data_IF_613981782228
#
_entry.id   IF_613981782228
#
_cell.length_a   1.000
_cell.length_b   1.000
_cell.length_c   1.000
_cell.angle_alpha   90.00
_cell.angle_beta   90.00
_cell.angle_gamma   90.00
#
_symmetry.space_group_name_H-M   'P 1'
#
loop_
_entity.id
_entity.type
_entity.pdbx_description
1 polymer ?
#
# COMPACT_ATOMS: atom_id res chain seq x y z
N UNK A 1 -51.40 -16.09 34.09
CA UNK A 1 -51.21 -16.14 32.35
C UNK A 1 -51.48 -17.55 31.70
N UNK A 2 -52.87 -16.91 31.46
CA UNK A 2 -53.40 -17.54 30.07
C UNK A 2 -52.25 -18.62 28.77
N UNK A 3 -52.22 -19.56 28.68
CA UNK A 3 -51.77 -20.31 27.51
C UNK A 3 -51.29 -19.42 25.94
N UNK A 4 -52.35 -18.55 25.61
CA UNK A 4 -52.43 -17.31 24.66
C UNK A 4 -51.03 -16.40 24.87
N UNK A 5 -51.49 -15.76 26.14
CA UNK A 5 -50.37 -14.76 26.42
C UNK A 5 -49.32 -15.09 26.26
N UNK A 6 -48.68 -16.35 26.82
CA UNK A 6 -47.40 -17.19 26.86
C UNK A 6 -46.85 -17.31 25.50
N UNK A 7 -48.07 -17.58 24.35
CA UNK A 7 -47.54 -17.76 23.16
C UNK A 7 -47.15 -16.13 22.48
N UNK A 8 -48.11 -15.33 22.34
CA UNK A 8 -47.85 -13.64 22.48
C UNK A 8 -46.60 -13.35 22.57
N UNK A 9 -46.06 -13.44 24.20
CA UNK A 9 -44.66 -12.97 24.67
C UNK A 9 -44.01 -13.64 24.00
N UNK A 10 -43.55 -15.04 23.52
CA UNK A 10 -42.61 -15.92 22.87
C UNK A 10 -42.35 -14.86 21.60
N UNK A 11 -43.36 -14.83 20.66
CA UNK A 11 -44.14 -14.22 19.20
C UNK A 11 -43.20 -12.73 19.27
N UNK A 12 -43.27 -12.09 20.21
CA UNK A 12 -42.51 -10.88 20.70
C UNK A 12 -41.33 -10.96 20.50
N UNK A 13 -40.38 -11.61 21.61
CA UNK A 13 -39.03 -11.77 21.93
C UNK A 13 -38.42 -12.37 20.82
N UNK A 14 -39.33 -13.29 20.09
CA UNK A 14 -38.37 -14.00 18.54
C UNK A 14 -38.45 -13.15 17.63
N UNK A 15 -39.45 -12.20 17.63
CA UNK A 15 -39.34 -10.68 16.45
C UNK A 15 -38.12 -10.00 16.67
N UNK A 16 -38.47 -9.96 17.95
CA UNK A 16 -37.18 -8.65 18.50
C UNK A 16 -35.91 -9.04 18.48
N UNK A 17 -35.61 -10.62 18.89
CA UNK A 17 -34.51 -11.30 18.26
C UNK A 17 -33.91 -11.55 17.04
N UNK A 18 -35.07 -12.00 16.04
CA UNK A 18 -34.73 -11.48 14.75
C UNK A 18 -34.28 -10.41 13.87
N UNK A 19 -34.78 -9.18 14.56
CA UNK A 19 -34.69 -8.14 13.97
C UNK A 19 -33.07 -7.73 14.40
N UNK A 20 -32.85 -8.01 15.83
CA UNK A 20 -31.64 -7.83 16.23
C UNK A 20 -30.22 -8.45 15.36
N UNK A 21 -30.75 -9.99 15.15
CA UNK A 21 -29.96 -10.43 14.26
C UNK A 21 -29.64 -10.03 13.03
N UNK A 22 -30.41 -9.54 12.39
CA UNK A 22 -30.30 -9.04 10.73
C UNK A 22 -29.41 -7.63 11.44
N UNK A 23 -29.61 -6.82 11.90
CA UNK A 23 -29.07 -5.35 12.11
C UNK A 23 -27.58 -5.89 12.49
N UNK A 24 -27.43 -7.04 13.35
CA UNK A 24 -26.11 -7.07 13.82
C UNK A 24 -25.23 -7.43 12.82
N UNK A 25 -26.01 -8.62 12.01
CA UNK A 25 -24.96 -9.13 10.73
C UNK A 25 -24.49 -7.85 9.40
N UNK A 26 -25.44 -7.22 9.57
CA UNK A 26 -25.27 -5.74 8.53
C UNK A 26 -24.35 -4.87 9.20
N UNK A 27 -24.04 -4.66 10.48
CA UNK A 27 -22.97 -3.94 10.83
C UNK A 27 -21.66 -4.77 10.97
N UNK A 28 -21.91 -6.46 11.02
CA UNK A 28 -20.79 -7.26 11.21
C UNK A 28 -19.95 -6.68 9.48
N UNK A 29 -20.90 -6.84 8.48
CA UNK A 29 -20.39 -6.61 6.81
C UNK A 29 -20.10 -5.50 6.98
N UNK A 30 -19.49 -4.27 7.68
CA UNK A 30 -19.68 -2.99 7.56
C UNK A 30 -18.20 -3.51 8.24
N UNK A 31 -17.92 -3.67 9.28
CA UNK A 31 -16.50 -3.71 10.05
C UNK A 31 -15.98 -4.82 9.24
N UNK A 32 -16.15 -6.02 8.77
CA UNK A 32 -15.47 -6.58 7.81
C UNK A 32 -15.18 -5.55 6.69
N UNK A 33 -15.57 -4.81 6.10
CA UNK A 33 -15.46 -3.74 5.05
C UNK A 33 -14.23 -2.94 5.56
N UNK A 34 -14.21 -2.53 6.77
CA UNK A 34 -13.46 -1.44 7.63
C UNK A 34 -11.92 -2.12 7.48
N UNK A 35 -11.85 -3.80 7.98
CA UNK A 35 -10.49 -4.14 8.08
C UNK A 35 -9.96 -4.65 6.78
N UNK A 36 -10.82 -4.59 5.72
CA UNK A 36 -9.72 -4.59 4.49
C UNK A 36 -9.09 -4.26 4.30
N UNK A 37 -8.67 -2.69 4.33
CA UNK A 37 -8.14 -1.57 4.42
C UNK A 37 -6.58 -1.90 4.82
N UNK A 38 -6.22 -2.35 6.07
CA UNK A 38 -4.52 -3.07 6.70
C UNK A 38 -4.20 -3.95 5.95
N UNK A 39 -4.77 -4.90 5.49
CA UNK A 39 -4.23 -6.00 4.17
C UNK A 39 -3.75 -4.96 3.17
N UNK A 40 -5.08 -4.76 2.97
CA UNK A 40 -4.31 -4.43 1.52
C UNK A 40 -2.87 -2.75 1.39
N UNK A 41 -2.88 -2.01 2.50
CA UNK A 41 -1.91 -1.42 2.78
C UNK A 41 -0.29 -1.98 3.22
N UNK A 42 -0.60 -3.39 3.60
CA UNK A 42 0.40 -4.10 4.07
C UNK A 42 0.72 -4.53 2.77
N UNK A 43 0.22 -5.00 1.61
CA UNK A 43 0.20 -5.93 0.30
C UNK A 43 1.03 -4.47 -0.17
N UNK A 44 0.72 -3.31 -0.23
CA UNK A 44 1.23 -2.15 -0.96
C UNK A 44 2.43 -2.05 -0.83
N UNK A 45 2.86 -1.82 0.57
CA UNK A 45 3.99 -1.91 1.26
C UNK A 45 5.10 -2.48 0.78
N UNK A 46 4.82 -4.38 1.06
CA UNK A 46 5.53 -5.43 0.75
C UNK A 46 5.57 -5.05 -0.69
N UNK A 47 5.32 -4.68 -1.69
CA UNK A 47 5.06 -5.20 -3.27
C UNK A 47 6.64 -4.02 -3.04
N UNK A 48 6.23 -2.82 -2.74
CA UNK A 48 7.27 -1.11 -2.63
C UNK A 48 8.84 -1.98 -2.43
N UNK A 49 8.38 -2.76 -0.86
CA UNK A 49 10.27 -3.39 -0.74
C UNK A 49 10.73 -4.54 -1.75
N UNK A 50 9.77 -5.55 -2.36
CA UNK A 50 10.24 -5.74 -2.77
C UNK A 50 10.65 -5.63 -4.15
N UNK A 51 10.24 -4.91 -4.45
CA UNK A 51 10.24 -3.55 -6.05
C UNK A 51 11.28 -3.16 -5.89
N UNK A 52 12.09 -2.57 -4.25
CA UNK A 52 12.91 -1.71 -4.37
C UNK A 52 14.43 -2.33 -4.58
N UNK A 53 13.99 -3.76 -3.81
CA UNK A 53 15.43 -4.92 -3.50
C UNK A 53 15.21 -5.43 -5.19
N UNK A 54 14.54 -5.48 -6.13
CA UNK A 54 14.97 -5.99 -7.40
C UNK A 54 15.47 -4.89 -8.07
N UNK A 55 14.90 -3.54 -8.02
CA UNK A 55 15.70 -2.43 -8.67
C UNK A 55 17.00 -2.19 -8.39
N UNK A 56 17.34 -2.51 -7.22
CA UNK A 56 18.77 -1.90 -6.68
C UNK A 56 19.28 -3.19 -6.38
N UNK A 57 18.96 -4.77 -6.79
CA UNK A 57 20.22 -5.90 -6.92
C UNK A 57 21.62 -5.59 -7.77
N UNK A 58 22.12 -6.10 -7.66
CA UNK A 58 23.51 -5.96 -8.16
C UNK A 58 23.56 -7.28 -9.09
N UNK A 59 23.14 -7.09 -10.33
CA UNK A 59 22.90 -8.32 -11.63
C UNK A 59 24.56 -9.12 -11.81
N UNK A 60 25.67 -8.22 -11.00
CA UNK A 60 26.99 -9.04 -11.35
C UNK A 60 27.45 -9.89 -10.42
N UNK A 61 26.96 -9.44 -9.31
CA UNK A 61 27.14 -10.57 -8.04
C UNK A 61 26.62 -12.08 -8.32
N UNK A 62 27.79 -12.64 -8.06
CA UNK A 62 27.64 -14.47 -7.55
C UNK A 62 27.77 -14.60 -6.36
N UNK A 63 26.99 -16.01 -6.02
CA UNK A 63 27.35 -16.92 -4.78
C UNK A 63 25.92 -16.95 -4.04
N UNK A 64 26.58 -17.96 -2.78
CA UNK A 64 25.29 -18.71 -2.26
C UNK A 64 24.21 -17.44 -2.24
N UNK A 65 24.44 -16.57 -1.29
CA UNK A 65 23.78 -15.40 -0.98
C UNK A 65 22.60 -15.25 -1.80
N UNK A 66 23.53 -14.67 -2.63
CA UNK A 66 22.17 -14.71 -4.13
C UNK A 66 21.35 -15.32 -4.09
N UNK A 67 21.55 -16.84 -4.06
CA UNK A 67 20.47 -17.57 -4.15
C UNK A 67 19.39 -18.16 -3.25
N UNK A 68 20.08 -17.63 -2.04
CA UNK A 68 18.93 -17.46 -0.48
C UNK A 68 18.14 -15.98 -1.04
N UNK A 69 18.84 -15.00 -1.26
CA UNK A 69 18.05 -13.66 -1.46
C UNK A 69 16.61 -14.01 -2.35
N UNK A 70 17.11 -14.85 -3.82
CA UNK A 70 16.20 -14.84 -4.50
C UNK A 70 15.15 -15.80 -4.20
N UNK A 71 15.34 -17.05 -3.18
CA UNK A 71 14.50 -17.96 -2.76
C UNK A 71 13.90 -17.35 -1.39
N UNK A 72 14.19 -16.39 -0.80
CA UNK A 72 13.32 -15.67 0.05
C UNK A 72 12.32 -14.71 -0.61
N UNK A 73 12.86 -14.09 -1.97
CA UNK A 73 12.02 -13.39 -2.90
C UNK A 73 10.95 -13.94 -3.36
N UNK A 74 11.19 -15.08 -4.20
CA UNK A 74 10.48 -15.64 -4.73
C UNK A 74 8.97 -16.71 -3.43
N UNK A 75 9.19 -17.07 -2.01
CA UNK A 75 8.54 -17.67 -1.09
C UNK A 75 8.04 -16.25 -0.75
N UNK A 76 8.39 -15.21 -0.88
CA UNK A 76 7.60 -13.59 -0.45
C UNK A 76 6.72 -13.21 -1.56
N UNK A 77 7.21 -13.36 -2.81
CA UNK A 77 5.89 -13.03 -3.74
C UNK A 77 4.69 -14.30 -3.75
N UNK A 78 5.11 -15.44 -3.83
CA UNK A 78 4.19 -16.63 -3.54
C UNK A 78 3.37 -16.27 -2.29
N UNK A 79 3.59 -15.74 -1.27
CA UNK A 79 2.53 -15.86 -0.78
C UNK A 79 1.83 -13.95 -0.25
N UNK A 80 2.71 -12.95 -0.97
CA UNK A 80 1.82 -11.99 -1.17
C UNK A 80 0.37 -12.14 -2.23
N UNK A 81 0.87 -12.88 -3.27
CA UNK A 81 -0.03 -13.76 -4.26
C UNK A 81 -0.96 -14.39 -4.31
N UNK A 82 -0.58 -15.39 -2.98
CA UNK A 82 -1.59 -16.30 -2.43
C UNK A 82 -2.30 -15.35 -1.36
N UNK A 83 -2.20 -14.98 -0.50
CA UNK A 83 -2.87 -13.55 0.10
C UNK A 83 -3.93 -12.74 -0.83
N UNK A 84 -3.21 -12.16 -1.85
CA UNK A 84 -3.99 -11.04 -2.70
C UNK A 84 -4.80 -11.72 -3.08
N UNK A 85 -5.25 -13.33 -3.34
CA UNK A 85 -6.16 -14.02 -3.96
C UNK A 85 -7.77 -14.48 -3.02
N UNK A 86 -7.05 -14.77 -1.52
CA UNK A 86 -8.11 -14.73 -0.64
C UNK A 86 -8.55 -13.61 -0.10
N UNK A 87 -7.66 -11.74 -0.53
CA UNK A 87 -8.10 -10.71 -0.07
C UNK A 87 -9.37 -10.44 -1.27
N UNK A 88 -9.42 -10.72 -2.13
CA UNK A 88 -10.13 -10.20 -3.34
C UNK A 88 -11.34 -11.34 -3.35
N UNK A 89 -11.28 -13.05 -2.58
CA UNK A 89 -12.29 -13.26 -2.30
C UNK A 89 -12.92 -12.87 -0.81
N UNK A 90 -12.52 -12.50 -0.34
CA UNK A 90 -13.33 -11.41 1.10
C UNK A 90 -13.83 -10.33 0.14
N UNK A 91 -13.72 -9.69 -0.61
CA UNK A 91 -13.80 -8.34 -0.94
C UNK A 91 -14.78 -8.45 -2.00
N UNK A 92 -15.07 -9.41 -2.31
CA UNK A 92 -16.17 -9.24 -3.90
C UNK A 92 -16.79 -10.75 -3.83
N UNK A 93 -16.99 -11.69 -3.00
CA UNK A 93 -16.76 -13.30 -3.65
C UNK A 93 -18.12 -13.62 -2.77
N UNK A 94 -19.22 -12.16 -2.44
CA UNK A 94 -20.80 -13.25 -1.16
C UNK A 94 -21.66 -11.58 -1.82
N UNK A 95 -22.69 -12.17 -1.99
CA UNK A 95 -23.85 -11.41 -2.29
C UNK A 95 -24.29 -11.29 -0.82
N UNK A 96 -25.03 -9.76 -0.48
CA UNK A 96 -25.64 -10.02 0.62
C UNK A 96 -27.42 -9.86 0.47
N UNK A 97 -28.13 -10.40 1.11
CA UNK A 97 -29.73 -10.37 1.36
C UNK A 97 -30.08 -9.28 1.90
N UNK A 98 -31.42 -8.52 1.88
CA UNK A 98 -31.42 -6.94 2.64
C UNK A 98 -33.10 -7.24 2.67
N UNK A 99 -33.52 -7.37 3.73
CA UNK A 99 -35.06 -6.90 3.39
C UNK A 99 -35.51 -6.05 2.77
N UNK A 100 -36.80 -6.22 2.11
CA UNK A 100 -37.55 -5.33 1.29
C UNK A 100 -37.85 -3.95 1.77
N UNK A 101 -37.62 -3.13 0.83
CA UNK A 101 -37.80 -1.30 0.81
C UNK A 101 -39.15 -1.20 1.81
N UNK A 102 -38.98 0.04 2.90
CA UNK A 102 -39.96 -0.29 3.75
C UNK A 102 -41.52 0.59 3.07
N UNK A 103 -41.38 0.82 1.78
CA UNK A 103 -42.81 0.92 1.03
C UNK A 103 -43.91 -0.24 0.86
N UNK A 104 -43.11 -1.31 0.57
CA UNK A 104 -43.83 -3.08 0.33
C UNK A 104 -44.06 -3.16 1.71
N UNK A 105 -43.67 -3.31 3.00
CA UNK A 105 -44.04 -3.52 4.15
C UNK A 105 -45.12 -2.61 4.90
N UNK A 106 -45.26 -1.35 4.14
CA UNK A 106 -46.24 -0.92 4.33
C UNK A 106 -47.08 -0.73 3.46
N UNK A 107 -47.17 -1.10 2.38
CA UNK A 107 -48.43 -2.26 1.09
C UNK A 107 -48.95 -2.95 2.48
N UNK A 108 -48.06 -4.14 1.76
CA UNK A 108 -47.90 -5.43 2.79
C UNK A 108 -48.88 -4.90 4.09
N UNK A 109 -48.42 -4.10 4.99
CA UNK A 109 -49.75 -4.04 6.10
C UNK A 109 -50.28 -3.31 6.05
N UNK A 110 -51.16 -2.67 5.35
CA UNK A 110 -52.50 -2.61 4.81
C UNK A 110 -53.07 -3.42 4.10
N UNK A 111 -52.55 -4.78 3.20
CA UNK A 111 -52.62 -5.62 2.75
C UNK A 111 -53.41 -6.83 3.49
N UNK A 112 -53.02 -6.86 4.76
CA UNK A 112 -53.12 -7.52 5.75
C UNK A 112 -54.31 -7.04 6.78
N UNK A 113 -54.67 -6.02 7.04
CA UNK A 113 -55.48 -5.43 7.62
C UNK A 113 -56.68 -5.00 6.60
N UNK A 114 -56.85 -5.24 5.60
CA UNK A 114 -57.78 -5.01 4.47
C UNK A 114 -58.15 -6.64 4.32
N UNK A 115 -57.32 -7.73 4.48
CA UNK A 115 -57.79 -9.32 4.30
C UNK A 115 -58.31 -9.66 5.81
N UNK A 116 -58.20 -9.36 6.62
CA UNK A 116 -58.45 -9.62 8.37
C UNK A 116 -59.74 -8.66 8.71
N UNK A 117 -60.51 -7.49 8.03
CA UNK A 117 -61.06 -6.90 8.64
C UNK A 117 -62.58 -7.49 8.51
N UNK A 118 -62.74 -8.50 8.40
CA UNK A 118 -63.81 -9.08 8.66
C UNK A 118 -64.50 -10.20 9.42
N UNK A 119 -63.43 -10.53 10.43
CA UNK A 119 -62.82 -11.34 11.41
C UNK A 119 -63.27 -10.65 12.55
N UNK A 120 -63.83 -11.29 13.61
CA UNK A 120 -64.02 -10.87 15.05
C UNK A 120 -63.30 -9.88 15.75
N UNK A 121 -61.77 -10.84 15.27
CA UNK A 121 -60.45 -10.18 15.90
C UNK A 121 -59.53 -9.59 15.11
N UNK A 122 -59.97 -9.25 13.44
CA UNK A 122 -59.19 -9.02 12.95
C UNK A 122 -57.95 -8.02 13.13
N UNK A 123 -57.92 -7.01 13.97
CA UNK A 123 -56.39 -6.42 14.15
C UNK A 123 -55.86 -6.82 14.84
N UNK A 124 -56.03 -8.25 15.51
CA UNK A 124 -54.70 -9.01 15.96
C UNK A 124 -54.25 -9.93 15.15
N UNK A 125 -55.34 -11.05 14.29
CA UNK A 125 -54.59 -11.35 13.02
C UNK A 125 -53.82 -10.86 12.23
N UNK A 126 -54.43 -9.46 11.59
CA UNK A 126 -53.59 -8.37 10.86
C UNK A 126 -52.37 -8.48 11.42
N UNK A 127 -52.14 -8.07 12.95
CA UNK A 127 -50.94 -7.90 13.14
C UNK A 127 -49.85 -8.89 13.61
N UNK A 128 -50.54 -10.07 13.54
CA UNK A 128 -49.71 -11.48 14.23
C UNK A 128 -49.03 -11.93 12.71
N UNK A 129 -49.66 -12.06 11.70
CA UNK A 129 -49.24 -12.29 9.96
C UNK A 129 -48.69 -11.29 9.61
N UNK A 130 -48.64 -9.69 9.76
CA UNK A 130 -47.38 -8.91 9.47
C UNK A 130 -45.98 -9.01 10.39
N UNK A 131 -46.14 -9.42 11.99
CA UNK A 131 -44.98 -10.05 12.42
C UNK A 131 -44.47 -11.25 11.89
N UNK A 132 -45.44 -12.25 12.05
CA UNK A 132 -44.83 -13.50 11.13
C UNK A 132 -44.12 -13.12 10.01
N UNK A 133 -44.44 -12.80 9.24
CA UNK A 133 -43.68 -12.62 7.64
C UNK A 133 -42.96 -11.93 8.22
N UNK A 134 -42.81 -10.74 8.65
CA UNK A 134 -41.07 -10.12 8.79
C UNK A 134 -39.97 -10.47 9.91
N UNK A 135 -40.58 -11.39 10.79
CA UNK A 135 -39.77 -11.93 11.79
C UNK A 135 -38.99 -13.26 10.61
N UNK A 136 -40.27 -13.63 9.76
CA UNK A 136 -39.35 -14.51 8.64
C UNK A 136 -38.34 -13.94 7.94
N UNK A 137 -38.65 -12.98 7.30
CA UNK A 137 -37.68 -12.08 5.83
C UNK A 137 -36.01 -11.81 6.91
N UNK A 138 -36.60 -11.21 8.63
CA UNK A 138 -35.12 -11.02 8.99
C UNK A 138 -34.45 -12.15 9.45
N UNK A 139 -34.97 -13.32 9.77
CA UNK A 139 -34.53 -14.41 10.02
C UNK A 139 -33.76 -15.15 8.76
N UNK A 140 -34.40 -15.42 7.48
CA UNK A 140 -34.04 -15.75 6.48
C UNK A 140 -33.07 -14.58 5.79
N UNK A 141 -32.87 -13.16 6.08
CA UNK A 141 -31.72 -12.60 5.85
C UNK A 141 -30.32 -12.86 6.56
N UNK A 142 -30.64 -12.80 7.62
CA UNK A 142 -29.93 -12.43 8.40
C UNK A 142 -29.05 -14.21 8.69
N UNK A 143 -30.05 -15.17 8.52
CA UNK A 143 -29.03 -16.35 8.16
C UNK A 143 -28.18 -16.53 7.11
N UNK A 144 -28.74 -16.08 5.73
CA UNK A 144 -27.66 -16.21 4.79
C UNK A 144 -26.46 -14.91 4.93
N UNK A 145 -26.74 -13.65 5.71
CA UNK A 145 -25.65 -12.83 5.65
C UNK A 145 -25.05 -13.16 6.44
N UNK A 146 -25.03 -14.35 7.74
CA UNK A 146 -24.13 -14.81 8.67
C UNK A 146 -22.96 -15.73 7.83
N UNK A 147 -23.69 -16.56 7.02
CA UNK A 147 -22.82 -17.72 6.69
C UNK A 147 -21.85 -16.83 5.29
N UNK A 148 -22.28 -15.72 4.64
CA UNK A 148 -21.46 -14.87 3.77
C UNK A 148 -20.83 -14.15 4.91
N UNK A 149 -20.90 -13.29 5.91
CA UNK A 149 -20.13 -12.77 7.03
C UNK A 149 -18.98 -13.58 7.35
N UNK A 150 -19.11 -14.65 7.87
CA UNK A 150 -18.32 -15.71 8.34
C UNK A 150 -17.49 -16.07 6.94
N UNK A 151 -17.70 -16.38 5.46
CA UNK A 151 -17.14 -16.90 5.06
C UNK A 151 -16.00 -15.75 4.51
N UNK A 152 -16.16 -14.45 4.74
CA UNK A 152 -15.27 -13.46 4.41
C UNK A 152 -14.96 -13.40 5.47
N UNK A 153 -14.95 -13.11 6.80
CA UNK A 153 -14.19 -13.13 7.89
C UNK A 153 -12.78 -14.12 7.31
N UNK A 154 -13.11 -15.30 7.66
CA UNK A 154 -12.29 -16.82 7.23
C UNK A 154 -10.55 -16.37 6.00
N UNK A 155 -12.16 -16.03 4.77
CA UNK A 155 -10.81 -15.48 3.64
C UNK A 155 -9.80 -14.56 4.06
N UNK A 156 -10.41 -12.91 4.82
CA UNK A 156 -9.66 -12.02 5.58
C UNK A 156 -8.41 -12.74 6.34
N UNK A 157 -8.81 -13.54 7.68
CA UNK A 157 -7.72 -14.48 8.22
C UNK A 157 -6.82 -15.37 7.41
N UNK A 158 -7.11 -15.53 6.20
CA UNK A 158 -6.22 -16.33 5.58
C UNK A 158 -5.07 -15.50 4.94
N UNK A 159 -5.59 -13.96 4.25
CA UNK A 159 -5.19 -12.93 3.75
C UNK A 159 -3.87 -12.43 4.60
N UNK A 160 -4.14 -12.36 5.94
CA UNK A 160 -3.67 -11.94 6.85
C UNK A 160 -2.49 -13.13 7.08
N UNK A 161 -2.36 -13.94 7.45
CA UNK A 161 -1.67 -15.10 7.91
C UNK A 161 -0.98 -15.75 6.45
N UNK A 162 -1.35 -15.28 5.37
CA UNK A 162 -0.22 -15.37 4.32
C UNK A 162 0.71 -14.41 4.13
N UNK A 163 0.06 -12.75 4.44
CA UNK A 163 0.73 -11.60 4.62
C UNK A 163 2.01 -11.71 5.70
N UNK A 164 1.56 -12.39 6.55
CA UNK A 164 2.40 -12.50 7.81
C UNK A 164 3.66 -13.48 7.21
N UNK A 165 3.44 -14.62 6.67
CA UNK A 165 4.32 -15.18 6.08
C UNK A 165 5.56 -14.58 4.85
N UNK A 166 4.48 -13.81 4.43
CA UNK A 166 5.21 -13.02 3.17
C UNK A 166 6.45 -12.53 3.63
N UNK A 167 5.56 -11.49 4.91
CA UNK A 167 6.41 -10.57 5.53
C UNK A 167 7.61 -11.23 6.13
N UNK A 168 7.98 -12.24 7.08
CA UNK A 168 8.77 -12.96 7.26
C UNK A 168 9.77 -13.28 6.37
N UNK A 169 9.40 -13.61 4.77
CA UNK A 169 10.34 -13.91 4.04
C UNK A 169 11.02 -12.33 3.47
N UNK A 170 10.04 -11.70 3.36
CA UNK A 170 11.35 -10.23 2.99
C UNK A 170 11.78 -9.83 3.53
N UNK A 171 11.50 -9.88 5.23
CA UNK A 171 12.60 -8.80 5.66
C UNK A 171 13.60 -10.00 5.89
N UNK A 172 13.62 -11.25 5.72
CA UNK A 172 15.04 -12.22 5.77
C UNK A 172 15.99 -11.61 4.19
N UNK A 173 14.73 -11.18 3.35
CA UNK A 173 15.27 -11.43 2.32
C UNK A 173 15.96 -9.81 1.79
N UNK A 174 15.33 -8.60 2.92
CA UNK A 174 15.85 -7.48 3.27
C UNK A 174 17.38 -7.35 3.79
N UNK A 175 17.42 -8.41 4.77
CA UNK A 175 18.54 -8.90 5.44
C UNK A 175 19.81 -9.06 4.57
N UNK A 176 19.16 -10.18 4.18
CA UNK A 176 20.67 -10.70 3.21
C UNK A 176 21.24 -9.75 2.16
N UNK A 177 20.36 -8.86 1.99
CA UNK A 177 20.45 -8.25 0.43
C UNK A 177 21.22 -6.95 0.76
N UNK A 178 21.02 -6.49 2.02
CA UNK A 178 22.39 -5.52 2.48
C UNK A 178 22.91 -6.11 3.12
N UNK A 179 23.37 -7.30 4.10
CA UNK A 179 24.33 -7.83 4.91
C UNK A 179 25.22 -8.45 3.94
N UNK A 180 24.46 -9.01 2.57
CA UNK A 180 25.52 -9.69 1.60
C UNK A 180 26.33 -8.81 0.05
N UNK A 181 25.84 -7.62 0.87
CA UNK A 181 26.39 -6.65 -0.48
C UNK A 181 25.89 -6.56 -1.85
N UNK A 182 24.73 -6.95 -1.66
CA UNK A 182 23.59 -7.45 -3.36
C UNK A 182 23.50 -5.62 -3.66
N UNK A 183 23.21 -4.86 -2.94
CA UNK A 183 22.87 -3.85 -3.47
C UNK A 183 23.96 -2.90 -4.18
N UNK A 184 23.46 -3.04 -5.38
CA UNK A 184 24.57 -1.82 -6.73
C UNK A 184 24.65 -0.86 -5.91
N UNK A 185 24.41 0.12 -5.11
CA UNK A 185 24.59 1.55 -4.48
C UNK A 185 25.66 1.51 -3.69
N UNK A 186 25.64 0.66 -3.25
CA UNK A 186 27.13 0.30 -2.15
C UNK A 186 28.39 0.20 -2.90
N UNK A 187 28.48 -0.62 -3.88
CA UNK A 187 29.28 -0.47 -4.85
C UNK A 187 29.96 1.17 -5.94
N UNK A 188 29.17 1.66 -6.17
CA UNK A 188 28.95 3.02 -7.18
C UNK A 188 29.02 4.19 -6.56
N UNK A 189 29.23 3.81 -4.72
CA UNK A 189 30.01 4.95 -3.97
C UNK A 189 31.15 5.65 -4.31
N UNK A 190 31.21 6.45 -5.00
CA UNK A 190 32.70 7.20 -5.12
C UNK A 190 33.76 7.42 -4.25
N UNK A 191 34.55 6.96 -3.93
CA UNK A 191 35.80 6.69 -3.01
C UNK A 191 35.72 8.31 -3.04
N UNK A 192 35.57 8.79 -1.84
CA UNK A 192 35.79 10.40 -2.05
C UNK A 192 37.23 10.40 -1.39
N UNK A 193 38.58 10.30 -2.79
CA UNK A 193 39.94 10.46 -1.75
C UNK A 193 39.93 12.11 -1.74
N UNK A 194 39.60 12.21 0.33
CA UNK A 194 40.14 13.93 0.40
C UNK A 194 41.49 14.11 0.36
N UNK A 195 42.38 14.64 -0.63
CA UNK A 195 43.77 14.29 -0.72
C UNK A 195 44.02 15.95 0.08
N UNK A 196 44.29 15.47 1.41
CA UNK A 196 44.79 16.34 2.40
C UNK A 196 45.90 17.02 2.63
N UNK A 197 47.16 16.62 1.96
CA UNK A 197 48.11 16.94 1.92
C UNK A 197 48.87 17.00 0.41
N UNK A 198 49.60 18.04 -0.31
CA UNK A 198 50.91 17.54 -1.12
C UNK A 198 51.44 16.80 -0.76
N UNK A 199 51.79 16.06 -1.68
CA UNK A 199 52.60 14.65 -1.61
C UNK A 199 54.35 15.72 -1.53
N UNK A 200 54.93 15.62 -0.71
CA UNK A 200 56.05 16.38 -0.99
C UNK A 200 57.16 15.30 -1.40
N UNK A 201 57.24 15.42 -2.68
CA UNK A 201 58.57 14.94 -3.73
C UNK A 201 59.77 14.88 -2.94
N UNK A 202 60.53 14.70 -1.92
CA UNK A 202 62.20 14.77 -1.24
C UNK A 202 62.45 14.20 -2.64
N UNK A 203 62.84 14.99 -3.81
CA UNK A 203 63.76 14.26 -4.91
C UNK A 203 65.59 14.49 -3.73
N UNK A 204 65.83 13.81 -3.73
CA UNK A 204 67.23 13.09 -3.32
C UNK A 204 68.24 13.65 -4.68
N UNK A 205 68.82 14.71 -4.66
CA UNK A 205 70.11 14.66 -5.15
C UNK A 205 70.40 16.14 -4.97
N UNK A 206 71.73 16.10 -3.84
CA UNK A 206 72.81 17.20 -3.93
C UNK A 206 73.69 16.83 -4.43
N UNK A 207 74.55 17.46 -5.54
CA UNK A 207 75.68 17.75 -5.70
C UNK A 207 76.04 19.22 -6.32
N UNK A 208 76.46 19.35 -5.70
CA UNK A 208 77.01 21.18 -5.23
C UNK A 208 77.28 22.11 -6.31
N UNK A 209 76.59 23.35 -6.74
CA UNK A 209 77.57 24.53 -7.31
C UNK A 209 76.44 25.65 -7.10
N UNK A 210 77.11 26.92 -6.43
CA UNK A 210 76.22 28.04 -5.64
C UNK A 210 76.32 29.13 -7.14
N UNK A 211 75.13 29.81 -7.22
CA UNK A 211 75.14 30.77 -8.02
C UNK A 211 74.27 32.18 -7.50
N UNK A 212 74.69 33.29 -7.50
CA UNK A 212 74.49 34.29 -6.73
C UNK A 212 72.68 35.01 -6.26
N UNK A 213 71.94 35.74 -5.54
CA UNK A 213 70.35 35.27 -5.64
C UNK A 213 70.24 36.77 -7.08
N UNK A 214 68.70 36.66 -7.09
CA UNK A 214 68.18 37.58 -8.25
C UNK A 214 67.72 38.99 -7.27
N UNK A 215 67.16 40.16 -7.50
CA UNK A 215 67.03 41.24 -7.04
C UNK A 215 65.66 41.05 -6.48
N UNK A 216 64.98 42.22 -5.84
CA UNK A 216 63.60 41.68 -5.32
C UNK A 216 62.39 42.23 -6.29
N UNK A 217 61.45 41.49 -6.33
CA UNK A 217 60.31 41.82 -7.82
C UNK A 217 59.30 43.18 -7.34
N UNK A 218 58.84 44.10 -8.24
CA UNK A 218 58.68 45.47 -8.08
C UNK A 218 57.20 45.77 -7.51
N UNK A 219 56.75 46.66 -7.00
CA UNK A 219 55.69 46.59 -6.07
C UNK A 219 54.19 46.41 -6.94
N UNK A 220 53.57 45.73 -6.41
CA UNK A 220 51.76 45.62 -7.26
C UNK A 220 51.44 47.06 -7.19
N UNK A 221 51.39 47.16 -8.41
CA UNK A 221 50.07 48.52 -9.58
C UNK A 221 48.84 48.12 -9.15
N UNK A 222 47.83 48.76 -8.37
CA UNK A 222 46.70 48.80 -8.33
C UNK A 222 46.07 49.79 -10.01
N UNK A 223 45.47 49.10 -10.69
CA UNK A 223 44.79 49.78 -11.82
C UNK A 223 43.38 50.31 -11.41
N UNK A 224 43.30 51.74 -11.22
CA UNK A 224 42.17 52.73 -11.42
C UNK A 224 41.14 52.82 -12.17
N UNK A 225 39.52 52.57 -12.31
CA UNK A 225 38.98 52.24 -13.54
C UNK A 225 38.40 53.40 -14.05
N UNK A 226 39.38 54.66 -14.22
CA UNK A 226 38.59 55.65 -15.11
C UNK A 226 39.37 56.44 -16.01
N UNK A 227 39.79 55.41 -17.34
CA UNK A 227 40.00 56.40 -18.43
C UNK A 227 39.14 55.95 -19.77
N UNK A 228 39.35 56.28 -21.11
CA UNK A 228 37.92 56.23 -21.96
C UNK A 228 38.80 54.91 -22.93
N UNK A 229 38.09 54.42 -23.40
CA UNK A 229 38.70 53.42 -24.77
C UNK A 229 38.93 53.99 -26.10
N UNK A 230 40.50 52.89 -26.22
CA UNK A 230 41.60 53.42 -26.84
C UNK A 230 40.87 53.47 -28.78
N UNK A 231 41.19 53.82 -29.88
CA UNK A 231 40.41 53.97 -31.20
C UNK A 231 40.56 52.62 -32.10
N UNK A 232 39.80 52.24 -32.45
CA UNK A 232 39.78 50.88 -33.12
C UNK A 232 40.51 51.13 -34.74
N UNK A 233 41.81 49.90 -34.53
CA UNK A 233 42.67 49.65 -35.67
C UNK A 233 42.35 49.39 -36.92
N UNK A 234 42.53 50.07 -37.93
CA UNK A 234 42.12 49.51 -39.53
C UNK A 234 42.18 48.22 -39.53
N UNK A 235 41.11 47.44 -40.66
CA UNK A 235 41.14 46.62 -41.42
C UNK A 235 41.89 46.30 -42.45
N UNK A 236 42.87 44.73 -42.44
CA UNK A 236 43.82 44.97 -43.43
C UNK A 236 42.87 44.13 -44.68
N UNK A 237 43.43 44.63 -45.57
CA UNK A 237 42.63 44.46 -46.97
C UNK A 237 43.19 42.89 -47.86
N UNK A 238 42.30 42.25 -48.40
CA UNK A 238 42.73 41.22 -48.82
C UNK A 238 43.56 41.63 -50.31
N UNK A 239 44.62 40.41 -50.81
CA UNK A 239 44.83 40.40 -52.23
C UNK A 239 44.61 38.74 -52.74
N UNK A 240 43.63 38.51 -53.47
CA UNK A 240 43.80 38.47 -55.07
C UNK A 240 44.27 37.07 -55.41
N UNK A 241 43.95 36.40 -55.85
CA UNK A 241 43.85 35.25 -56.64
C UNK A 241 44.80 35.39 -58.00
N UNK A 242 45.85 34.08 -58.14
CA UNK A 242 46.05 32.92 -59.19
C UNK A 242 47.00 32.38 -59.26
N UNK A 243 47.11 31.03 -59.58
CA UNK A 243 46.70 30.61 -61.39
C UNK A 243 47.55 29.60 -61.56
N UNK A 244 47.27 28.16 -62.50
CA UNK A 244 47.50 27.24 -62.44
C UNK A 244 48.09 25.82 -62.00
#
# INVERSE_FOLDING_TARGET
MSADEKSKSINDELFGLCEKLYFHEVDIRDKVNARLQMPFAIGVAMVGILGFMLQNLDRTASGTWLHVFYGCYFFSGSFIFLGTSYFIKAAWGTEYQFVAPGVFWTRYKSECYGFYQHLENADELARDAFRSMLSEQYGRTSSVNAIANDTRAYHLHLTLKFLIHAGMYATFALMVFYFAGLNKQEKNSPVRVLITAPIKLEKSMSETKKIPPPPPPPPIRYVQDNRPPAPLKPVPSEPSSSGR
#
